data_IF_112965869198
#
_entry.id   IF_112965869198
#
_cell.length_a   1.000
_cell.length_b   1.000
_cell.length_c   1.000
_cell.angle_alpha   90.00
_cell.angle_beta   90.00
_cell.angle_gamma   90.00
#
_symmetry.space_group_name_H-M   'P 1'
#
loop_
_entity.id
_entity.type
_entity.pdbx_description
1 polymer ?
#
# COMPACT_ATOMS: atom_id res chain seq x y z
N UNK A 1 -11.88 12.46 10.27
CA UNK A 1 -13.27 12.56 9.51
C UNK A 1 -13.59 11.65 8.34
N UNK A 2 -14.80 11.55 8.13
CA UNK A 2 -15.01 11.00 6.62
C UNK A 2 -15.14 11.81 5.64
N UNK A 3 -14.99 10.99 4.29
CA UNK A 3 -15.84 11.24 3.09
C UNK A 3 -16.31 10.20 2.23
N UNK A 4 -17.45 10.12 3.01
CA UNK A 4 -18.18 8.86 2.21
C UNK A 4 -19.66 9.59 1.73
N UNK A 5 -19.88 9.12 0.31
CA UNK A 5 -21.13 9.62 -0.17
C UNK A 5 -21.88 8.55 -0.61
N UNK A 6 -22.82 8.99 -0.96
CA UNK A 6 -24.14 7.80 -1.71
C UNK A 6 -25.16 7.04 -0.49
N UNK A 7 -25.07 7.11 0.62
CA UNK A 7 -25.94 6.65 1.65
C UNK A 7 -27.27 5.95 1.83
N UNK A 8 -28.03 7.16 1.00
CA UNK A 8 -29.24 7.35 0.88
C UNK A 8 -29.87 6.49 -0.56
N UNK A 9 -28.50 5.91 -1.17
CA UNK A 9 -29.12 5.81 -2.98
C UNK A 9 -29.81 4.11 -2.25
N UNK A 10 -29.93 3.55 -1.46
CA UNK A 10 -30.73 2.13 -1.36
C UNK A 10 -31.07 2.26 0.54
N UNK A 11 -31.19 3.64 0.52
CA UNK A 11 -31.68 3.16 2.14
C UNK A 11 -33.28 2.22 2.65
N UNK A 12 -33.77 1.24 3.46
CA UNK A 12 -34.43 0.56 3.59
C UNK A 12 -35.53 1.43 3.10
N UNK A 13 -36.12 2.45 3.34
CA UNK A 13 -37.17 3.38 3.49
C UNK A 13 -37.43 4.18 1.71
N UNK A 14 -36.36 3.76 0.77
CA UNK A 14 -36.64 4.26 -0.86
C UNK A 14 -36.59 2.83 -1.56
N UNK A 15 -36.26 1.98 -1.04
CA UNK A 15 -35.82 0.07 -2.14
C UNK A 15 -36.46 0.35 -2.77
N UNK A 16 -38.11 0.41 -2.83
CA UNK A 16 -39.39 -0.08 -3.81
C UNK A 16 -39.17 1.55 -4.61
N UNK A 17 -38.72 2.66 -4.11
CA UNK A 17 -38.49 3.71 -6.04
C UNK A 17 -37.53 3.43 -6.29
N UNK A 18 -36.34 3.03 -5.22
CA UNK A 18 -35.34 2.41 -6.55
C UNK A 18 -35.51 1.60 -7.43
N UNK A 19 -35.85 0.18 -6.83
CA UNK A 19 -36.62 -0.56 -7.64
C UNK A 19 -37.70 -0.26 -9.11
N UNK A 20 -37.85 0.72 -8.92
CA UNK A 20 -39.21 0.98 -10.09
C UNK A 20 -38.24 1.95 -10.67
N UNK A 21 -37.60 2.56 -9.94
CA UNK A 21 -36.41 3.76 -11.17
C UNK A 21 -35.05 2.94 -12.15
N UNK A 22 -34.94 1.61 -11.52
CA UNK A 22 -33.94 0.34 -11.72
C UNK A 22 -34.87 0.12 -13.28
N UNK A 23 -35.98 -0.53 -12.92
CA UNK A 23 -36.63 -1.53 -14.12
C UNK A 23 -37.40 -0.35 -15.50
N UNK A 24 -36.90 1.26 -14.91
CA UNK A 24 -37.17 2.22 -15.93
C UNK A 24 -35.94 2.64 -16.68
N UNK A 25 -34.61 2.45 -16.07
CA UNK A 25 -33.37 2.82 -17.16
C UNK A 25 -33.39 4.24 -16.10
N UNK A 26 -33.91 4.81 -15.22
CA UNK A 26 -33.43 5.82 -14.41
C UNK A 26 -32.57 5.89 -12.94
N UNK A 27 -32.29 4.62 -12.30
CA UNK A 27 -31.47 4.93 -11.25
C UNK A 27 -30.05 5.26 -11.13
N UNK A 28 -29.66 4.87 -12.30
CA UNK A 28 -28.15 5.80 -12.49
C UNK A 28 -28.13 7.35 -12.15
N UNK A 29 -28.70 8.08 -12.83
CA UNK A 29 -28.88 9.67 -12.66
C UNK A 29 -28.88 10.12 -11.62
N UNK A 30 -30.23 9.55 -10.76
CA UNK A 30 -30.53 9.54 -9.31
C UNK A 30 -30.17 9.07 -8.33
N UNK A 31 -29.04 8.09 -8.25
CA UNK A 31 -28.24 7.61 -7.50
C UNK A 31 -27.12 8.75 -7.81
N UNK A 32 -25.95 9.45 -9.18
CA UNK A 32 -25.31 9.82 -9.26
C UNK A 32 -26.12 11.55 -8.52
N UNK A 33 -27.54 12.15 -8.64
CA UNK A 33 -27.26 13.20 -7.89
C UNK A 33 -27.47 12.64 -6.68
N UNK A 34 -27.87 12.21 -5.67
CA UNK A 34 -27.45 11.86 -4.45
C UNK A 34 -26.05 12.16 -3.70
N UNK A 35 -25.51 11.17 -5.26
CA UNK A 35 -23.64 11.25 -4.57
C UNK A 35 -22.98 12.70 -4.54
N UNK A 36 -23.67 13.64 -5.71
CA UNK A 36 -23.41 14.74 -5.93
C UNK A 36 -23.67 15.76 -4.70
N UNK A 37 -24.95 15.74 -4.21
CA UNK A 37 -25.30 15.92 -3.36
C UNK A 37 -24.71 15.59 -1.67
N UNK A 38 -24.53 14.64 -1.58
CA UNK A 38 -23.67 14.18 -0.42
C UNK A 38 -22.12 14.46 -0.46
N UNK A 39 -21.78 14.82 -1.62
CA UNK A 39 -19.77 15.48 -2.00
C UNK A 39 -20.40 16.79 -2.01
N UNK A 40 -21.40 17.81 -2.37
CA UNK A 40 -21.48 19.40 -1.96
C UNK A 40 -21.21 19.81 -0.49
N UNK A 41 -22.31 18.88 0.00
CA UNK A 41 -22.60 18.79 1.55
C UNK A 41 -21.35 18.63 2.53
N UNK A 42 -20.50 17.72 1.84
CA UNK A 42 -18.89 17.48 2.41
C UNK A 42 -18.10 18.56 2.66
N UNK A 43 -18.14 19.16 1.10
CA UNK A 43 -16.91 20.01 0.74
C UNK A 43 -17.45 21.32 1.25
N UNK A 44 -18.83 22.16 1.32
CA UNK A 44 -18.86 23.08 1.07
C UNK A 44 -19.26 23.50 2.49
N UNK A 45 -19.77 22.37 3.49
CA UNK A 45 -20.17 22.59 4.88
C UNK A 45 -19.46 22.09 5.67
N UNK A 46 -19.40 20.36 5.64
CA UNK A 46 -19.19 19.44 6.86
C UNK A 46 -17.40 20.24 7.07
N UNK A 47 -16.52 20.02 6.54
CA UNK A 47 -14.75 19.60 5.90
C UNK A 47 -14.86 21.24 6.18
N UNK A 48 -14.98 22.25 5.66
CA UNK A 48 -14.64 23.45 6.40
C UNK A 48 -15.01 23.82 7.63
N UNK A 49 -16.32 23.62 8.29
CA UNK A 49 -16.31 23.39 9.73
C UNK A 49 -15.24 22.35 10.37
N UNK A 50 -14.87 21.60 9.68
CA UNK A 50 -14.18 21.00 10.80
C UNK A 50 -12.67 21.29 10.69
N UNK A 51 -12.09 22.13 9.27
CA UNK A 51 -10.98 22.88 8.98
C UNK A 51 -10.61 23.89 10.14
N UNK A 52 -11.54 24.80 10.04
CA UNK A 52 -11.49 25.50 11.48
C UNK A 52 -11.71 24.82 12.70
N UNK A 53 -12.23 23.99 13.27
CA UNK A 53 -12.04 23.35 14.09
C UNK A 53 -10.61 22.98 14.79
N UNK A 54 -9.82 22.18 13.60
CA UNK A 54 -8.60 21.21 13.78
C UNK A 54 -7.29 22.80 14.01
N UNK A 55 -7.47 23.56 12.84
CA UNK A 55 -6.81 24.74 13.23
C UNK A 55 -6.57 25.85 14.02
N UNK A 56 -7.58 25.81 14.86
CA UNK A 56 -7.78 26.17 16.51
C UNK A 56 -7.17 25.53 17.62
N UNK A 57 -6.94 24.16 17.29
CA UNK A 57 -6.50 23.33 18.15
C UNK A 57 -4.80 23.14 17.65
N UNK A 58 -4.56 23.58 16.54
CA UNK A 58 -3.36 23.39 16.27
C UNK A 58 -3.37 21.79 15.07
N UNK A 59 -3.92 20.91 15.31
CA UNK A 59 -4.55 20.19 14.82
C UNK A 59 -4.31 19.49 13.28
N UNK A 60 -3.36 18.64 12.92
CA UNK A 60 -3.98 17.97 11.44
C UNK A 60 -5.08 17.47 10.89
N UNK A 61 -5.27 17.89 10.03
CA UNK A 61 -7.33 17.36 9.57
C UNK A 61 -6.74 16.40 8.85
N UNK A 62 -7.34 14.96 9.20
CA UNK A 62 -7.12 14.11 8.50
C UNK A 62 -8.64 13.17 8.14
N UNK A 63 -8.80 12.61 6.84
CA UNK A 63 -9.86 11.88 6.51
C UNK A 63 -9.08 10.38 6.56
N UNK A 64 -10.37 9.58 8.09
CA UNK A 64 -9.86 8.15 8.28
C UNK A 64 -10.33 7.61 7.23
N UNK A 65 -11.60 7.76 6.17
CA UNK A 65 -12.03 6.53 5.60
C UNK A 65 -12.91 7.64 3.97
N UNK A 66 -12.82 7.48 2.89
CA UNK A 66 -14.16 8.05 2.23
C UNK A 66 -14.36 6.94 0.75
N UNK A 67 -14.85 7.53 0.26
CA UNK A 67 -15.98 6.96 -1.08
C UNK A 67 -16.86 6.57 -1.34
N UNK A 68 -17.43 5.76 -2.24
CA UNK A 68 -18.77 5.59 -2.41
C UNK A 68 -19.17 4.71 -1.43
N UNK A 69 -20.12 5.17 -0.48
CA UNK A 69 -20.67 4.38 0.59
C UNK A 69 -21.99 3.63 -0.20
N UNK A 70 -22.17 3.12 -1.08
CA UNK A 70 -23.72 2.42 -1.75
C UNK A 70 -24.08 1.27 -1.30
N UNK A 71 -24.58 0.90 -0.37
CA UNK A 71 -25.04 -0.55 0.61
C UNK A 71 -26.45 -0.59 0.91
N UNK A 72 -27.21 -1.42 0.18
CA UNK A 72 -28.28 -1.55 0.76
C UNK A 72 -28.76 -1.94 1.99
N UNK A 73 -29.72 -0.85 2.67
CA UNK A 73 -29.90 -1.57 3.71
C UNK A 73 -30.48 -2.85 4.44
N UNK A 74 -31.13 -3.34 5.48
CA UNK A 74 -31.21 -4.84 5.75
C UNK A 74 -32.51 -5.78 4.53
N UNK A 75 -33.38 -4.90 4.72
CA UNK A 75 -34.62 -4.84 3.64
C UNK A 75 -34.03 -5.15 2.14
N UNK A 76 -33.11 -4.40 1.71
CA UNK A 76 -32.63 -4.45 0.34
C UNK A 76 -31.32 -5.27 0.21
N UNK A 77 -30.97 -6.07 1.13
CA UNK A 77 -29.32 -7.24 0.97
C UNK A 77 -29.56 -8.16 0.42
N UNK A 78 -31.09 -8.95 0.36
CA UNK A 78 -30.97 -10.19 -0.64
C UNK A 78 -31.60 -9.94 -1.97
N UNK A 79 -31.65 -8.66 -2.43
CA UNK A 79 -32.31 -8.01 -3.54
C UNK A 79 -30.62 -8.21 -4.43
N UNK A 80 -31.10 -9.17 -5.40
CA UNK A 80 -29.82 -9.24 -6.36
C UNK A 80 -29.99 -7.97 -7.27
N UNK A 81 -31.18 -7.37 -8.04
CA UNK A 81 -31.30 -6.12 -8.97
C UNK A 81 -30.73 -5.24 -8.22
N UNK A 82 -31.23 -5.14 -6.92
CA UNK A 82 -30.43 -3.74 -6.69
C UNK A 82 -28.96 -3.91 -6.12
N UNK A 83 -28.48 -5.28 -5.55
CA UNK A 83 -26.91 -5.61 -5.65
C UNK A 83 -26.40 -5.52 -6.90
N UNK A 84 -27.05 -6.00 -7.85
CA UNK A 84 -26.29 -5.57 -9.14
C UNK A 84 -26.36 -4.26 -9.94
N UNK A 85 -27.37 -3.65 -9.05
CA UNK A 85 -27.30 -1.97 -9.56
C UNK A 85 -26.29 -1.49 -8.71
N UNK A 86 -26.08 -1.51 -7.65
CA UNK A 86 -25.24 -0.60 -7.17
C UNK A 86 -23.44 -1.54 -7.13
N UNK A 87 -23.22 -2.69 -7.86
CA UNK A 87 -22.37 -3.36 -7.86
C UNK A 87 -21.70 -2.72 -8.90
N UNK A 88 -22.72 -2.14 -9.97
CA UNK A 88 -22.44 -1.84 -11.32
C UNK A 88 -22.04 -0.17 -10.97
N UNK A 89 -22.94 0.49 -10.34
CA UNK A 89 -22.91 1.48 -10.30
C UNK A 89 -21.23 2.38 -9.25
N UNK A 90 -21.17 1.21 -8.49
CA UNK A 90 -19.71 1.56 -7.51
C UNK A 90 -18.18 1.40 -8.20
N UNK A 91 -18.01 1.19 -9.37
CA UNK A 91 -17.32 0.91 -10.68
C UNK A 91 -17.80 1.98 -11.91
N UNK A 92 -18.65 3.20 -11.97
CA UNK A 92 -19.26 3.75 -13.12
C UNK A 92 -17.91 4.84 -13.25
N UNK A 93 -17.92 4.95 -14.48
CA UNK A 93 -16.71 6.52 -14.67
C UNK A 93 -17.29 7.72 -13.89
N UNK A 94 -18.55 8.24 -13.73
CA UNK A 94 -19.17 9.72 -12.98
C UNK A 94 -18.61 9.01 -12.13
N UNK A 95 -18.81 7.77 -11.01
CA UNK A 95 -18.83 7.69 -9.57
C UNK A 95 -17.22 7.54 -9.12
N UNK A 96 -16.36 7.57 -10.45
CA UNK A 96 -14.68 7.87 -10.03
C UNK A 96 -14.40 9.64 -9.87
N UNK A 97 -15.50 10.28 -10.87
CA UNK A 97 -15.21 11.42 -11.41
C UNK A 97 -15.72 12.00 -9.50
N UNK A 98 -16.60 11.53 -8.84
CA UNK A 98 -17.06 12.46 -7.94
C UNK A 98 -15.98 12.05 -6.49
N UNK A 99 -15.82 11.09 -6.71
CA UNK A 99 -14.38 10.55 -5.73
C UNK A 99 -13.00 11.50 -6.15
N UNK A 100 -12.63 11.84 -7.26
CA UNK A 100 -11.79 12.35 -7.43
C UNK A 100 -11.84 14.19 -6.81
N UNK A 101 -13.51 14.67 -7.05
CA UNK A 101 -13.78 15.85 -6.84
C UNK A 101 -13.87 16.20 -4.89
N UNK A 102 -13.69 14.96 -4.63
CA UNK A 102 -14.23 14.74 -2.87
C UNK A 102 -12.42 14.60 -2.90
N UNK A 103 -11.55 14.26 -3.23
CA UNK A 103 -10.12 14.85 -3.16
C UNK A 103 -9.69 15.53 -3.02
N UNK A 104 -9.83 16.34 -4.57
CA UNK A 104 -9.92 17.60 -4.78
C UNK A 104 -9.93 18.90 -3.87
N UNK A 105 -11.57 18.73 -3.20
CA UNK A 105 -12.45 19.21 -2.24
C UNK A 105 -11.71 19.25 -0.76
N UNK A 106 -11.20 18.13 -0.33
CA UNK A 106 -10.36 17.88 0.78
C UNK A 106 -8.90 18.73 1.20
N UNK A 107 -8.20 18.55 -0.20
CA UNK A 107 -7.03 19.03 -0.03
C UNK A 107 -7.34 20.53 -0.21
N UNK A 108 -8.13 21.14 -0.69
CA UNK A 108 -8.74 22.81 -0.85
C UNK A 108 -8.91 22.65 -0.10
N UNK A 109 -9.49 22.60 1.39
CA UNK A 109 -9.71 22.79 2.60
C UNK A 109 -8.50 22.96 3.75
N UNK A 110 -7.31 22.46 3.11
CA UNK A 110 -6.15 22.07 4.09
C UNK A 110 -6.16 20.56 4.68
N UNK A 111 -7.15 19.74 3.77
CA UNK A 111 -6.90 18.48 4.25
C UNK A 111 -5.33 17.38 4.03
N UNK A 112 -4.95 16.24 4.80
CA UNK A 112 -3.66 15.93 4.50
C UNK A 112 -4.22 14.56 4.01
N UNK A 113 -3.89 13.79 4.79
CA UNK A 113 -3.91 12.26 4.70
C UNK A 113 -5.51 11.89 4.22
N UNK A 114 -6.26 11.27 3.06
CA UNK A 114 -6.71 11.02 2.49
C UNK A 114 -7.38 9.62 2.13
N UNK A 115 -7.61 9.00 2.96
CA UNK A 115 -7.47 7.56 2.93
C UNK A 115 -9.11 6.92 1.91
N UNK A 116 -9.05 6.21 1.23
CA UNK A 116 -10.10 5.54 0.80
C UNK A 116 -9.69 3.73 1.44
N UNK A 117 -11.57 4.12 1.09
CA UNK A 117 -11.88 2.45 2.47
C UNK A 117 -11.05 1.04 2.11
N UNK A 118 -10.65 1.02 0.85
CA UNK A 118 -10.40 -0.55 0.31
C UNK A 118 -9.81 -0.55 -0.98
N UNK A 119 -8.60 -0.94 -1.30
CA UNK A 119 -7.86 -1.11 -2.67
C UNK A 119 -8.80 -2.71 -3.58
N UNK A 120 -8.70 -3.75 -2.77
CA UNK A 120 -9.10 -4.73 -3.67
C UNK A 120 -9.98 -5.74 -2.64
N UNK A 121 -11.39 -5.65 -2.94
CA UNK A 121 -12.14 -7.21 -2.98
C UNK A 121 -13.24 -6.72 -3.88
N UNK A 122 -13.59 -7.90 -4.08
CA UNK A 122 -14.90 -8.58 -4.84
C UNK A 122 -16.00 -8.28 -4.35
N UNK A 123 -16.98 -7.76 -5.17
CA UNK A 123 -18.49 -7.25 -5.08
C UNK A 123 -19.17 -7.98 -4.03
N UNK A 124 -20.08 -7.71 -3.11
CA UNK A 124 -21.29 -8.57 -2.51
C UNK A 124 -22.15 -7.76 -2.07
N UNK A 125 -23.30 -8.64 -1.02
CA UNK A 125 -24.53 -7.48 -1.11
C UNK A 125 -24.00 -7.26 0.08
N UNK A 126 -23.15 -7.34 1.07
CA UNK A 126 -22.49 -6.32 1.99
C UNK A 126 -21.72 -5.06 1.15
N UNK A 127 -21.74 -4.79 0.05
CA UNK A 127 -21.15 -3.99 -0.67
C UNK A 127 -20.04 -3.96 -1.77
N UNK A 128 -20.07 -2.92 -2.25
CA UNK A 128 -18.70 -3.15 -3.30
C UNK A 128 -17.64 -2.17 -3.22
N UNK A 129 -17.03 -2.22 -1.75
CA UNK A 129 -15.92 -1.75 -1.31
C UNK A 129 -14.62 -1.16 -1.79
N UNK A 130 -13.96 -2.55 -2.90
CA UNK A 130 -12.86 -2.43 -3.35
C UNK A 130 -12.85 -1.51 -4.24
N UNK A 131 -11.52 -0.43 -4.55
CA UNK A 131 -11.43 0.42 -6.04
C UNK A 131 -11.39 -0.38 -6.84
N UNK A 132 -10.29 -1.74 -6.62
CA UNK A 132 -10.26 -2.77 -7.18
C UNK A 132 -11.57 -4.32 -7.07
N UNK A 133 -11.71 -5.08 -8.28
CA UNK A 133 -12.42 -5.90 -7.80
C UNK A 133 -11.51 -7.35 -7.34
N UNK A 134 -10.64 -7.44 -8.14
CA UNK A 134 -9.37 -8.22 -7.79
C UNK A 134 -8.25 -7.90 -8.85
N UNK A 135 -6.55 -8.50 -8.33
CA UNK A 135 -5.49 -7.88 -8.94
C UNK A 135 -5.17 -7.49 -9.89
N UNK A 136 -5.86 -8.28 -10.85
CA UNK A 136 -5.67 -7.50 -12.16
C UNK A 136 -7.03 -7.00 -12.84
N UNK A 137 -7.27 -6.10 -12.01
CA UNK A 137 -8.57 -5.49 -12.41
C UNK A 137 -8.02 -3.85 -13.04
N UNK A 138 -8.90 -3.17 -13.58
CA UNK A 138 -8.51 -2.03 -14.02
C UNK A 138 -10.16 -0.79 -13.85
N UNK A 139 -10.19 -0.12 -12.91
CA UNK A 139 -11.30 0.53 -12.66
C UNK A 139 -10.92 1.89 -13.09
N UNK A 140 -12.40 2.95 -13.40
CA UNK A 140 -11.84 3.86 -13.38
C UNK A 140 -11.88 4.85 -11.48
N UNK A 141 -11.96 4.04 -10.61
CA UNK A 141 -12.23 4.32 -9.07
C UNK A 141 -10.70 4.36 -8.85
N UNK A 142 -9.93 3.24 -8.77
CA UNK A 142 -8.84 2.84 -9.50
C UNK A 142 -7.42 4.00 -9.56
N UNK A 143 -7.86 4.45 -11.07
CA UNK A 143 -7.15 5.64 -11.88
C UNK A 143 -7.48 6.90 -11.21
N UNK A 144 -8.51 7.00 -10.48
CA UNK A 144 -8.35 8.35 -9.96
C UNK A 144 -7.73 8.91 -8.68
N UNK A 145 -7.54 6.90 -7.88
CA UNK A 145 -6.89 7.31 -6.86
C UNK A 145 -5.73 7.30 -7.03
N UNK A 146 -4.80 6.42 -7.86
CA UNK A 146 -3.56 6.52 -8.46
C UNK A 146 -3.30 7.54 -8.91
N UNK A 147 -4.02 8.27 -9.89
CA UNK A 147 -3.82 10.14 -10.09
C UNK A 147 -3.43 11.22 -9.03
N UNK A 148 -4.61 10.71 -7.89
CA UNK A 148 -4.62 11.83 -6.46
C UNK A 148 -3.36 11.44 -5.77
N UNK A 149 -3.20 10.20 -6.00
CA UNK A 149 -1.09 9.91 -5.24
C UNK A 149 -0.31 10.30 -6.11
N UNK A 150 -0.46 10.23 -7.38
CA UNK A 150 1.08 10.99 -8.05
C UNK A 150 1.08 12.24 -8.28
N UNK A 151 0.01 13.19 -8.06
CA UNK A 151 -0.41 14.52 -8.50
C UNK A 151 -1.01 15.60 -7.25
N UNK A 152 -1.49 14.94 -6.08
CA UNK A 152 -2.22 15.36 -5.16
C UNK A 152 -0.90 16.56 -4.11
N UNK A 153 -1.68 16.92 -2.92
CA UNK A 153 -0.84 17.80 -2.41
C UNK A 153 0.05 16.77 -1.57
N UNK A 154 1.94 17.15 -1.32
CA UNK A 154 2.49 16.54 -0.41
C UNK A 154 2.33 17.11 0.67
N UNK A 155 1.58 16.05 1.56
CA UNK A 155 1.39 16.57 2.70
C UNK A 155 2.63 16.52 3.91
N UNK A 156 3.15 14.93 3.52
CA UNK A 156 4.42 14.66 4.48
C UNK A 156 5.91 14.49 3.91
N UNK A 157 6.08 15.09 4.27
CA UNK A 157 7.62 14.86 3.40
C UNK A 157 8.76 13.83 3.59
N UNK A 158 8.70 12.46 3.08
CA UNK A 158 9.50 11.23 3.83
C UNK A 158 10.78 11.71 3.69
N UNK A 159 11.81 10.68 4.16
CA UNK A 159 13.00 10.59 3.34
C UNK A 159 12.95 10.38 2.20
N UNK A 160 14.28 10.24 0.76
CA UNK A 160 14.07 9.43 0.54
C UNK A 160 14.63 7.82 0.49
N UNK A 161 13.89 7.01 -0.45
CA UNK A 161 14.09 5.65 -0.06
C UNK A 161 13.41 4.73 1.11
N UNK A 162 12.20 5.82 1.89
CA UNK A 162 11.43 5.30 2.69
C UNK A 162 10.46 4.32 2.38
N UNK A 163 10.33 3.94 0.98
CA UNK A 163 9.48 2.91 0.71
C UNK A 163 10.25 2.56 -0.15
N UNK A 164 11.49 2.22 -0.37
CA UNK A 164 11.90 1.53 -1.22
C UNK A 164 11.98 -0.41 -0.22
N UNK A 165 11.78 -0.99 -1.53
CA UNK A 165 12.14 -2.67 -1.01
C UNK A 165 12.94 -2.74 -1.32
N UNK A 166 13.56 -4.18 -0.48
CA UNK A 166 14.76 -4.84 -0.86
C UNK A 166 14.75 -6.20 -1.95
N UNK A 167 15.84 -6.36 -2.68
CA UNK A 167 15.56 -7.29 -3.76
C UNK A 167 15.68 -8.95 -3.18
N UNK A 168 15.54 -9.53 -4.36
CA UNK A 168 15.87 -10.90 -4.17
C UNK A 168 16.57 -11.17 -5.21
N UNK A 169 17.96 -11.27 -4.85
CA UNK A 169 19.11 -11.48 -6.05
C UNK A 169 19.66 -13.36 -5.94
N UNK A 170 19.62 -13.77 -6.98
CA UNK A 170 19.92 -15.63 -7.71
C UNK A 170 21.30 -15.37 -8.02
N UNK A 171 22.42 -16.07 -7.97
CA UNK A 171 23.25 -16.49 -8.62
C UNK A 171 23.26 -17.56 -9.66
N UNK A 172 24.40 -18.33 -10.55
CA UNK A 172 24.16 -19.18 -11.31
C UNK A 172 25.65 -20.45 -10.25
N UNK A 173 26.31 -20.84 -11.44
CA UNK A 173 27.01 -22.16 -11.11
C UNK A 173 28.51 -21.52 -11.43
N UNK A 174 28.61 -20.65 -11.34
CA UNK A 174 29.99 -19.49 -11.64
C UNK A 174 30.39 -18.70 -10.50
N UNK A 175 31.66 -18.38 -10.52
CA UNK A 175 31.78 -17.23 -9.41
C UNK A 175 31.22 -15.20 -9.27
N UNK A 176 30.53 -15.44 -9.04
CA UNK A 176 29.68 -13.65 -8.85
C UNK A 176 29.72 -13.22 -7.69
N UNK A 177 29.71 -11.35 -7.83
CA UNK A 177 29.37 -10.54 -7.57
C UNK A 177 27.84 -9.95 -7.01
N UNK A 178 27.20 -10.45 -6.13
CA UNK A 178 25.88 -9.98 -6.00
C UNK A 178 26.11 -8.87 -4.98
N UNK A 179 25.57 -7.33 -4.95
CA UNK A 179 25.61 -6.66 -4.25
C UNK A 179 23.51 -6.37 -3.73
N UNK A 180 23.18 -5.98 -2.85
CA UNK A 180 22.06 -5.70 -2.01
C UNK A 180 22.12 -4.20 -2.23
N UNK A 181 20.62 -3.63 -1.56
CA UNK A 181 20.52 -2.52 -1.37
C UNK A 181 20.88 -2.17 0.12
N UNK A 182 20.30 -0.88 0.74
CA UNK A 182 19.98 -0.75 1.98
C UNK A 182 19.20 -1.55 2.33
N UNK A 183 18.45 -2.09 2.27
CA UNK A 183 17.04 -2.47 2.35
C UNK A 183 16.98 -4.26 2.71
N UNK A 184 16.07 -4.86 3.29
CA UNK A 184 16.13 -6.22 3.96
C UNK A 184 15.98 -6.83 2.09
N UNK A 185 17.39 -7.47 2.04
CA UNK A 185 17.45 -8.72 0.95
C UNK A 185 17.75 -9.97 0.91
N UNK A 186 16.86 -10.51 0.14
CA UNK A 186 16.96 -12.09 -0.31
C UNK A 186 18.28 -12.13 -1.23
N UNK A 187 19.64 -12.61 -1.02
CA UNK A 187 20.64 -12.87 -1.62
C UNK A 187 21.58 -14.21 -1.92
N UNK A 188 21.51 -15.16 -2.97
CA UNK A 188 21.40 -16.37 -3.09
C UNK A 188 22.59 -16.58 -4.12
N UNK A 189 23.99 -16.76 -3.56
CA UNK A 189 25.09 -17.37 -4.50
C UNK A 189 25.01 -17.97 -5.24
N UNK A 190 24.33 -19.49 -4.78
CA UNK A 190 24.50 -20.52 -5.87
C UNK A 190 25.75 -21.21 -6.05
N UNK A 191 25.98 -22.00 -6.96
CA UNK A 191 27.47 -22.51 -7.20
C UNK A 191 28.17 -21.88 -7.40
N UNK A 192 29.61 -21.96 -6.54
CA UNK A 192 31.06 -20.97 -7.33
C UNK A 192 31.37 -20.50 -6.11
N UNK A 193 32.71 -19.69 -6.56
CA UNK A 193 32.85 -18.69 -5.04
C UNK A 193 32.43 -17.54 -5.34
N UNK A 194 31.48 -17.34 -4.64
CA UNK A 194 30.77 -15.80 -4.58
C UNK A 194 31.42 -14.67 -3.73
N UNK A 195 31.28 -13.27 -4.02
CA UNK A 195 31.19 -12.33 -3.14
C UNK A 195 30.18 -11.65 -3.24
N UNK A 196 29.32 -11.65 -2.29
CA UNK A 196 27.80 -11.46 -1.47
C UNK A 196 27.89 -10.25 -0.50
N UNK A 197 28.04 -8.98 -1.28
CA UNK A 197 27.47 -7.38 -0.39
C UNK A 197 26.37 -7.68 0.25
N UNK A 198 26.13 -7.98 1.63
CA UNK A 198 25.25 -7.76 2.02
C UNK A 198 24.70 -6.76 3.47
N UNK A 199 24.06 -6.15 3.42
CA UNK A 199 23.42 -5.16 4.69
C UNK A 199 22.90 -5.67 6.06
N UNK A 200 22.38 -5.18 7.04
CA UNK A 200 22.06 -5.39 8.11
C UNK A 200 20.25 -5.86 7.55
N UNK A 201 19.61 -6.70 8.23
CA UNK A 201 18.19 -7.55 8.07
C UNK A 201 18.23 -8.39 6.79
N UNK A 202 19.38 -8.54 5.91
CA UNK A 202 19.68 -9.60 4.36
C UNK A 202 19.51 -10.81 5.32
N UNK A 203 19.14 -11.77 4.12
CA UNK A 203 19.07 -13.28 4.53
C UNK A 203 20.25 -13.78 3.31
N UNK A 204 21.53 -14.12 3.58
CA UNK A 204 21.99 -14.73 2.59
C UNK A 204 22.14 -16.03 2.65
N UNK A 205 22.60 -16.81 1.56
CA UNK A 205 22.60 -18.42 1.08
C UNK A 205 23.88 -17.85 -0.19
N UNK A 206 25.29 -18.15 0.60
CA UNK A 206 26.35 -18.67 -0.63
C UNK A 206 25.93 -19.80 -1.24
N UNK A 207 25.80 -21.04 -0.54
CA UNK A 207 25.45 -22.10 -1.61
C UNK A 207 26.93 -23.23 -1.38
N UNK A 208 26.87 -23.34 -2.73
CA UNK A 208 28.00 -24.35 -2.96
C UNK A 208 29.44 -24.12 -3.29
N UNK A 209 30.30 -23.60 -2.38
CA UNK A 209 31.70 -23.12 -3.08
C UNK A 209 32.29 -22.62 -1.66
N UNK A 210 33.37 -21.31 -1.75
CA UNK A 210 33.84 -20.93 -0.80
C UNK A 210 33.67 -19.27 -1.21
N UNK A 211 32.15 -19.32 -0.41
CA UNK A 211 31.71 -18.01 -0.45
C UNK A 211 31.84 -16.84 0.64
N UNK A 212 32.17 -15.82 -0.14
CA UNK A 212 32.75 -14.53 1.22
C UNK A 212 31.52 -13.49 1.08
N UNK A 213 31.08 -13.42 2.14
CA UNK A 213 29.85 -12.21 2.54
C UNK A 213 30.53 -10.55 3.05
N UNK A 214 30.47 -9.98 2.58
CA UNK A 214 31.09 -7.97 2.81
C UNK A 214 30.23 -7.55 3.23
N UNK A 215 30.21 -7.23 4.67
CA UNK A 215 28.89 -6.13 5.33
C UNK A 215 29.81 -5.05 5.52
N UNK A 216 28.93 -4.22 6.20
CA UNK A 216 29.36 -2.86 6.36
C UNK A 216 30.33 -2.47 7.47
N UNK A 217 31.08 -1.88 7.68
CA UNK A 217 32.07 -1.48 8.77
C UNK A 217 31.33 -1.53 10.25
N UNK A 218 30.19 -1.09 10.05
CA UNK A 218 29.08 -0.90 11.33
C UNK A 218 29.28 -2.20 12.23
N UNK A 219 28.82 -3.25 11.08
CA UNK A 219 28.83 -4.74 11.63
C UNK A 219 30.25 -5.34 12.49
N UNK A 220 31.26 -4.50 12.36
CA UNK A 220 32.51 -5.13 12.66
C UNK A 220 32.23 -5.44 14.44
N UNK A 221 32.64 -6.15 14.66
CA UNK A 221 32.21 -6.89 16.24
C UNK A 221 30.93 -7.07 16.72
N UNK A 222 29.99 -6.83 15.98
CA UNK A 222 29.07 -7.57 15.96
C UNK A 222 28.77 -9.29 16.83
N UNK A 223 27.97 -9.11 17.66
CA UNK A 223 28.07 -10.50 18.11
C UNK A 223 27.52 -11.53 16.95
N UNK A 224 28.09 -12.72 16.39
CA UNK A 224 28.25 -13.72 15.64
C UNK A 224 27.45 -14.77 16.75
N UNK A 225 25.87 -15.50 16.26
CA UNK A 225 25.43 -16.47 16.95
C UNK A 225 25.26 -17.26 16.13
N UNK A 226 25.59 -18.51 16.34
CA UNK A 226 25.54 -19.45 15.70
C UNK A 226 23.83 -20.50 15.44
N UNK A 227 23.56 -20.42 14.78
CA UNK A 227 22.04 -21.07 14.71
C UNK A 227 22.00 -22.37 13.83
N UNK A 228 21.93 -23.59 14.18
CA UNK A 228 21.84 -24.69 13.75
C UNK A 228 23.10 -24.02 12.27
N UNK A 229 22.57 -24.47 10.78
CA UNK A 229 23.50 -24.54 9.45
C UNK A 229 24.21 -22.88 9.35
N UNK A 230 23.74 -21.66 9.93
CA UNK A 230 23.70 -20.49 9.85
C UNK A 230 24.12 -19.69 11.02
N UNK A 231 24.69 -18.85 10.38
CA UNK A 231 24.70 -17.62 11.62
C UNK A 231 24.04 -16.26 11.58
N UNK A 232 23.53 -15.56 12.66
CA UNK A 232 23.35 -14.38 12.90
C UNK A 232 23.94 -13.60 13.37
N UNK A 233 23.60 -12.41 12.72
CA UNK A 233 24.85 -10.93 13.17
C UNK A 233 23.50 -10.00 13.57
N UNK A 234 23.83 -9.05 14.53
CA UNK A 234 23.08 -8.28 15.27
C UNK A 234 21.31 -8.89 15.99
N UNK A 235 20.60 -8.30 16.01
CA UNK A 235 19.52 -8.10 16.91
C UNK A 235 17.87 -7.60 16.57
N UNK A 236 16.83 -8.00 16.27
CA UNK A 236 16.08 -7.47 16.40
C UNK A 236 14.82 -7.60 14.27
N UNK A 237 15.33 -6.52 13.72
CA UNK A 237 14.42 -6.35 12.18
C UNK A 237 15.43 -6.17 11.55
N UNK A 238 16.86 -5.69 12.00
CA UNK A 238 17.83 -5.59 11.41
C UNK A 238 19.11 -6.61 11.87
N UNK A 239 18.58 -7.90 12.09
CA UNK A 239 19.51 -8.77 12.03
C UNK A 239 19.50 -10.01 10.81
N UNK A 240 20.81 -10.08 10.26
CA UNK A 240 21.37 -10.46 9.11
C UNK A 240 21.63 -11.91 9.45
N UNK A 241 21.47 -12.90 8.62
CA UNK A 241 21.15 -14.45 8.51
C UNK A 241 22.22 -14.55 7.40
N UNK A 242 23.09 -15.16 7.58
CA UNK A 242 24.37 -15.62 6.59
C UNK A 242 24.13 -17.41 6.71
N UNK A 243 24.29 -17.91 5.85
CA UNK A 243 24.62 -19.54 5.23
C UNK A 243 25.31 -19.58 4.32
N UNK A 244 26.02 -20.87 4.45
CA UNK A 244 26.99 -21.41 3.36
C UNK A 244 27.86 -20.04 3.16
N UNK A 245 27.90 -19.67 4.14
CA UNK A 245 29.64 -18.50 3.91
C UNK A 245 30.58 -18.84 5.01
N UNK A 246 31.96 -18.80 4.03
CA UNK A 246 33.35 -19.28 4.43
C UNK A 246 34.16 -18.15 4.83
N UNK A 247 33.43 -17.45 4.74
CA UNK A 247 34.75 -15.70 4.96
C UNK A 247 33.51 -14.70 5.07
N UNK A 248 33.91 -13.63 6.09
CA UNK A 248 33.41 -12.23 6.32
C UNK A 248 34.29 -11.26 6.52
N UNK A 249 34.26 -10.52 5.16
CA UNK A 249 34.83 -9.54 4.78
C UNK A 249 33.83 -7.91 5.74
N UNK A 250 34.62 -6.53 6.34
CA UNK A 250 34.17 -5.80 6.50
C UNK A 250 34.59 -4.72 5.55
N UNK A 251 33.79 -3.41 4.88
CA UNK A 251 34.09 -2.79 4.18
C UNK A 251 32.91 -2.45 3.16
N UNK A 252 33.16 -1.08 2.66
CA UNK A 252 32.26 -0.92 1.52
C UNK A 252 33.37 -1.08 -0.18
N UNK A 253 33.63 -2.21 -0.05
CA UNK A 253 34.65 -2.21 -1.04
C UNK A 253 34.95 -1.33 -2.17
N UNK A 254 36.00 -0.62 -2.26
CA UNK A 254 36.56 -0.55 -3.68
C UNK A 254 38.45 0.00 -3.09
N UNK A 255 38.73 -1.46 -2.63
CA UNK A 255 39.96 -2.12 -2.48
C UNK A 255 40.39 -1.62 -0.65
N UNK A 256 40.26 -3.20 -0.60
CA UNK A 256 41.59 -3.75 0.70
C UNK A 256 41.76 -2.80 2.18
N UNK A 257 41.56 -3.90 3.01
CA UNK A 257 42.64 -4.79 3.85
C UNK A 257 41.66 -5.80 4.70
N UNK A 258 42.92 -6.71 4.57
CA UNK A 258 43.05 -8.11 5.43
C UNK A 258 42.54 -7.84 6.60
N UNK A 259 41.14 -8.75 7.11
CA UNK A 259 41.49 -9.41 8.19
C UNK A 259 40.22 -10.65 7.99
N UNK A 260 41.48 -11.85 7.49
CA UNK A 260 40.31 -13.00 7.37
C UNK A 260 39.91 -14.02 8.97
N UNK A 261 38.77 -13.28 9.74
CA UNK A 261 38.36 -14.43 10.61
C UNK A 261 38.00 -15.72 9.90
N UNK A 262 38.65 -16.64 9.55
CA UNK A 262 38.01 -18.20 9.38
C UNK A 262 37.25 -18.41 10.48
N UNK A 263 36.25 -18.69 10.09
CA UNK A 263 35.51 -19.70 11.55
C UNK A 263 35.83 -21.03 11.22
N UNK A 264 36.09 -21.48 11.92
CA UNK A 264 36.43 -22.74 12.56
C UNK A 264 35.17 -23.49 13.28
#
# INVERSE_FOLDING_TARGET
MTGYVGHDVASDDNLEALRRDIARGRAEERALETLRADAADLVDRLWPHHARVAARHGLRLVMYEGGPHMVAGAAGREDEAITGFLTTMSHAPQVAKIVGTLFDGWAGVGGTQATAYLDIAAPSRWGSWGALRHLDDATPRWDALMRYNETGPDWERRAPGSFDDGVTLGGGEAAERLVGTPEEDLLLGGGGDDEIHAGPGDRVDGGPGHDRAVLPEALRGAAIVPEGDRIAIGTGAARLLLAGIEEIAYGTDDRALNVTETLR
#
